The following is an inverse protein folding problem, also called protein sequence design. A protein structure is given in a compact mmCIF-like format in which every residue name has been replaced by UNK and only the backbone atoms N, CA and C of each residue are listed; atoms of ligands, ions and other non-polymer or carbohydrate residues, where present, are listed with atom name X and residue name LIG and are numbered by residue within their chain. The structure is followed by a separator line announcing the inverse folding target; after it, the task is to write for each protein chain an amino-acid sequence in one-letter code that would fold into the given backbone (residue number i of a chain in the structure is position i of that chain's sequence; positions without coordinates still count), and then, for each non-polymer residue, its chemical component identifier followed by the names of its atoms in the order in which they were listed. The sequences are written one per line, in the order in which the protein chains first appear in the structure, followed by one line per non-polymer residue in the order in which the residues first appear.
data_IF_156051232668
#
_entry.id   IF_156051232668
#
_cell.length_a   1.000
_cell.length_b   1.000
_cell.length_c   1.000
_cell.angle_alpha   90.00
_cell.angle_beta   90.00
_cell.angle_gamma   90.00
#
_symmetry.space_group_name_H-M   'P 1'
#
loop_
_entity.id
_entity.type
_entity.pdbx_description
1 polymer ?
#
# COMPACT_ATOMS: atom_id res chain seq x y z
N UNK A 1 20.27 -14.63 -25.38
CA UNK A 1 19.33 -15.35 -24.57
C UNK A 1 18.71 -14.88 -23.34
N UNK A 2 17.71 -14.87 -22.63
CA UNK A 2 17.15 -14.38 -21.60
C UNK A 2 18.16 -14.73 -20.27
N UNK A 3 19.14 -14.69 -20.28
CA UNK A 3 20.09 -15.02 -19.27
C UNK A 3 19.42 -13.92 -17.90
N UNK A 4 18.66 -14.74 -17.14
CA UNK A 4 18.07 -14.51 -15.80
C UNK A 4 17.95 -12.81 -15.43
N UNK A 5 16.54 -12.23 -15.93
CA UNK A 5 16.18 -11.00 -15.59
C UNK A 5 15.51 -11.11 -14.19
N UNK A 6 14.72 -12.68 -13.97
CA UNK A 6 14.66 -12.86 -12.87
C UNK A 6 15.80 -13.08 -11.61
N UNK A 7 16.37 -13.64 -12.19
CA UNK A 7 18.12 -14.06 -11.13
C UNK A 7 18.11 -12.81 -10.57
N UNK A 8 18.75 -11.93 -11.76
CA UNK A 8 19.32 -10.15 -11.17
C UNK A 8 17.92 -9.70 -10.46
N UNK A 9 16.48 -9.70 -10.60
CA UNK A 9 15.41 -9.49 -9.32
C UNK A 9 15.48 -10.06 -7.80
N UNK A 10 15.75 -11.51 -8.26
CA UNK A 10 15.84 -12.24 -6.87
C UNK A 10 16.83 -11.29 -6.39
N UNK A 11 18.44 -11.61 -7.12
CA UNK A 11 19.36 -10.98 -5.91
C UNK A 11 18.95 -9.41 -5.42
N UNK A 12 18.56 -8.69 -6.29
CA UNK A 12 18.12 -7.55 -5.87
C UNK A 12 17.61 -7.52 -4.58
N UNK A 13 16.31 -8.08 -4.82
CA UNK A 13 15.47 -8.35 -3.39
C UNK A 13 15.53 -8.93 -2.39
N UNK A 14 16.36 -10.10 -2.52
CA UNK A 14 16.62 -10.72 -1.57
C UNK A 14 18.12 -11.06 -0.80
N UNK A 15 19.06 -10.21 -1.52
CA UNK A 15 20.23 -10.34 -1.28
C UNK A 15 20.78 -9.20 -0.90
N UNK A 16 20.25 -8.45 -1.28
CA UNK A 16 20.42 -6.75 -1.96
C UNK A 16 21.89 -6.41 -2.68
N UNK A 17 21.91 -7.25 -3.24
CA UNK A 17 22.94 -7.49 -4.50
C UNK A 17 22.76 -6.09 -5.87
N UNK A 18 23.58 -5.34 -5.91
CA UNK A 18 23.87 -4.14 -6.44
C UNK A 18 23.64 -5.09 -8.34
N UNK A 19 22.54 -4.58 -9.02
CA UNK A 19 21.85 -5.09 -10.46
C UNK A 19 22.06 -3.96 -11.31
N UNK A 20 22.46 -4.57 -12.65
CA UNK A 20 22.26 -3.83 -13.85
C UNK A 20 20.45 -3.57 -13.73
N UNK A 21 20.47 -2.01 -14.22
CA UNK A 21 19.13 -1.59 -14.73
C UNK A 21 18.84 -2.03 -15.72
N UNK A 22 18.81 -3.31 -16.57
CA UNK A 22 17.92 -2.63 -18.17
C UNK A 22 16.03 -2.37 -17.86
N UNK A 23 15.69 -2.47 -19.32
CA UNK A 23 14.50 -2.20 -18.93
C UNK A 23 13.58 -3.08 -18.84
N UNK A 24 13.67 -4.78 -18.92
CA UNK A 24 13.05 -5.70 -18.30
C UNK A 24 13.16 -5.55 -16.93
N UNK A 25 14.27 -5.23 -16.36
CA UNK A 25 14.29 -5.73 -14.64
C UNK A 25 13.39 -4.81 -14.44
N UNK A 26 13.30 -2.88 -14.87
CA UNK A 26 12.31 -2.22 -14.20
C UNK A 26 11.15 -2.74 -14.31
N UNK A 27 10.42 -3.27 -15.89
CA UNK A 27 9.78 -3.77 -16.14
C UNK A 27 9.23 -4.58 -14.80
N UNK A 28 10.03 -5.59 -14.76
CA UNK A 28 9.27 -6.94 -13.96
C UNK A 28 9.13 -6.43 -12.14
N UNK A 29 10.05 -5.32 -12.14
CA UNK A 29 10.29 -4.67 -10.48
C UNK A 29 8.92 -3.90 -10.25
N UNK A 30 8.89 -3.32 -11.17
CA UNK A 30 7.11 -2.40 -11.39
C UNK A 30 5.78 -3.22 -11.20
N UNK A 31 6.02 -4.40 -12.06
CA UNK A 31 5.10 -5.39 -11.80
C UNK A 31 4.84 -6.43 -10.43
N UNK A 32 5.86 -6.58 -10.13
CA UNK A 32 5.96 -7.43 -8.53
C UNK A 32 6.14 -6.50 -7.43
N UNK A 33 5.40 -4.65 -7.57
CA UNK A 33 5.60 -4.20 -6.80
C UNK A 33 6.96 -3.72 -6.03
N UNK A 34 8.12 -3.74 -6.24
CA UNK A 34 9.32 -4.21 -5.77
C UNK A 34 10.51 -3.11 -6.30
N UNK A 35 9.96 -1.97 -7.44
CA UNK A 35 10.60 -1.10 -8.04
C UNK A 35 11.53 -0.16 -7.35
N UNK A 36 10.57 0.30 -6.18
CA UNK A 36 11.52 1.27 -5.28
C UNK A 36 13.03 0.34 -4.62
N UNK A 37 12.28 -0.11 -3.61
CA UNK A 37 14.13 -1.27 -3.67
C UNK A 37 14.93 -1.64 -4.24
N UNK A 38 14.82 -2.19 -5.34
CA UNK A 38 15.57 -2.41 -6.59
C UNK A 38 16.49 -0.75 -7.17
N UNK A 39 15.40 0.12 -7.71
CA UNK A 39 16.16 1.27 -7.77
C UNK A 39 17.58 1.53 -6.14
N UNK A 40 17.11 1.69 -5.31
CA UNK A 40 18.13 1.74 -4.15
C UNK A 40 19.37 0.90 -3.86
N UNK A 41 18.82 -0.24 -4.19
CA UNK A 41 19.82 -1.45 -4.20
C UNK A 41 20.85 -1.07 -5.56
N UNK A 42 20.40 -0.78 -6.79
CA UNK A 42 21.34 -0.49 -7.36
C UNK A 42 21.96 1.03 -7.26
N UNK A 43 21.29 1.37 -6.55
CA UNK A 43 22.14 3.08 -6.12
C UNK A 43 21.16 3.71 -7.58
N UNK A 44 20.45 3.85 -8.35
CA UNK A 44 20.04 4.50 -9.38
C UNK A 44 20.17 5.46 -9.08
N UNK A 45 20.52 6.69 -9.85
CA UNK A 45 20.37 8.11 -9.21
C UNK A 45 19.94 8.55 -11.05
N UNK A 46 17.96 9.37 -11.14
CA UNK A 46 17.72 9.48 -12.06
C UNK A 46 16.22 10.02 -11.49
N UNK A 47 15.24 10.39 -12.58
CA UNK A 47 13.95 10.68 -12.43
C UNK A 47 13.04 10.09 -12.19
N UNK A 48 13.00 8.44 -12.64
CA UNK A 48 12.49 6.68 -11.81
C UNK A 48 12.61 6.76 -10.41
N UNK A 49 13.89 6.68 -10.01
CA UNK A 49 13.82 6.72 -8.61
C UNK A 49 13.19 7.61 -7.69
N UNK A 50 13.60 8.53 -8.58
CA UNK A 50 12.57 10.65 -7.40
C UNK A 50 11.46 10.09 -7.60
N UNK A 51 10.72 9.58 -8.61
CA UNK A 51 9.46 9.40 -9.34
C UNK A 51 8.65 8.44 -7.77
N UNK A 52 9.63 7.10 -8.00
CA UNK A 52 8.98 6.60 -6.51
C UNK A 52 9.38 6.79 -5.32
N UNK A 53 10.38 8.02 -4.72
CA UNK A 53 10.64 7.89 -3.57
C UNK A 53 9.21 9.28 -3.03
N UNK A 54 9.03 9.96 -4.15
CA UNK A 54 7.85 11.20 -3.67
C UNK A 54 6.56 10.75 -3.77
N UNK A 55 6.28 9.43 -4.54
CA UNK A 55 5.36 8.42 -4.43
C UNK A 55 5.07 7.80 -3.26
N UNK A 56 6.71 7.26 -2.49
CA UNK A 56 6.73 6.54 -1.09
C UNK A 56 6.16 7.84 0.16
N UNK A 57 6.32 8.88 0.04
CA UNK A 57 6.36 10.44 0.53
C UNK A 57 4.98 10.63 1.10
N UNK A 58 4.31 10.69 -0.16
CA UNK A 58 2.55 11.10 -0.49
C UNK A 58 1.91 9.96 -0.24
N UNK A 59 2.07 8.39 0.04
CA UNK A 59 1.76 7.37 0.53
C UNK A 59 1.63 7.89 2.42
N UNK A 60 3.01 7.99 2.71
CA UNK A 60 2.92 8.39 3.96
C UNK A 60 2.37 9.33 4.77
N UNK A 61 2.33 10.38 3.83
CA UNK A 61 1.16 12.02 4.31
C UNK A 61 -0.16 11.42 4.38
N UNK A 62 -0.40 10.58 3.39
CA UNK A 62 -2.00 10.00 3.82
C UNK A 62 -1.83 9.26 4.42
N UNK A 63 -1.17 8.38 5.17
CA UNK A 63 -1.23 7.54 6.28
C UNK A 63 -1.44 8.67 7.38
N UNK A 64 -0.43 9.30 7.73
CA UNK A 64 -0.26 10.09 8.88
C UNK A 64 -1.85 10.76 9.01
N UNK A 65 -2.23 11.66 7.54
CA UNK A 65 -4.02 12.19 7.39
C UNK A 65 -4.64 11.47 8.35
N UNK A 66 -4.78 9.98 7.34
CA UNK A 66 -5.89 9.31 7.89
C UNK A 66 -5.93 8.56 9.31
N UNK A 67 -4.60 8.35 9.99
CA UNK A 67 -3.86 8.04 11.31
C UNK A 67 -4.94 9.11 12.22
N UNK A 68 -4.67 10.73 11.89
CA UNK A 68 -5.17 11.34 12.53
C UNK A 68 -6.84 12.18 12.62
N UNK A 69 -7.43 11.76 11.76
CA UNK A 69 -8.80 11.38 11.05
C UNK A 69 -9.73 10.10 11.84
N UNK A 70 -8.65 9.23 12.41
CA UNK A 70 -9.57 8.09 12.77
C UNK A 70 -8.85 8.30 14.53
N UNK A 71 -8.58 9.18 14.74
CA UNK A 71 -8.56 9.34 16.52
C UNK A 71 -9.77 8.63 16.79
N UNK A 72 -9.06 7.74 18.11
CA UNK A 72 -10.65 7.64 18.55
C UNK A 72 -11.17 6.45 18.08
N UNK A 73 -11.21 6.37 16.87
CA UNK A 73 -11.71 4.65 16.13
C UNK A 73 -10.50 3.80 16.24
N UNK A 74 -11.61 2.38 16.92
CA UNK A 74 -10.35 1.00 16.83
C UNK A 74 -9.98 0.64 15.41
N UNK A 75 -8.57 0.66 15.10
CA UNK A 75 -8.12 0.44 13.79
C UNK A 75 -6.64 0.16 13.52
N UNK A 76 -6.52 -0.40 12.50
CA UNK A 76 -5.06 -0.67 12.47
C UNK A 76 -5.02 -0.49 10.72
N UNK A 77 -3.67 -0.14 10.23
CA UNK A 77 -3.34 -0.03 9.11
C UNK A 77 -2.56 -1.85 8.82
N UNK A 78 -3.29 -2.24 7.46
CA UNK A 78 -2.96 -3.33 6.80
C UNK A 78 -2.24 -3.38 5.56
N UNK A 79 -1.56 -4.66 5.28
CA UNK A 79 -0.83 -4.35 4.24
C UNK A 79 -0.11 -3.23 3.37
N UNK A 80 0.26 -2.46 4.50
CA UNK A 80 1.37 -1.40 4.54
C UNK A 80 2.62 -1.33 4.34
N UNK A 81 3.20 -2.60 5.08
CA UNK A 81 4.46 -2.81 5.41
C UNK A 81 4.83 -3.99 4.47
N UNK A 82 6.08 -4.24 3.93
CA UNK A 82 6.67 -5.56 3.08
C UNK A 82 8.15 -5.75 3.40
N UNK A 83 8.79 -6.74 3.67
CA UNK A 83 9.81 -6.97 4.07
C UNK A 83 10.92 -6.54 2.82
N UNK A 84 10.46 -5.14 2.11
CA UNK A 84 11.19 -4.57 0.70
C UNK A 84 10.07 -3.12 0.72
N UNK A 85 11.30 -2.21 0.77
CA UNK A 85 11.07 -0.92 0.19
C UNK A 85 10.01 -0.59 -1.23
N UNK A 86 8.58 -0.43 -1.21
CA UNK A 86 7.69 -0.63 -2.23
C UNK A 86 6.64 1.01 -1.72
N UNK A 87 6.51 1.55 -2.67
CA UNK A 87 5.46 2.30 -3.09
C UNK A 87 3.66 1.61 -2.77
N UNK A 88 2.86 2.00 -1.55
CA UNK A 88 1.89 1.05 -1.71
C UNK A 88 1.08 1.69 -2.74
N UNK A 89 0.02 1.40 -3.60
CA UNK A 89 -0.89 1.57 -4.41
C UNK A 89 -2.11 2.44 -3.72
N UNK A 90 -2.28 1.56 -2.74
CA UNK A 90 -3.66 2.35 -1.34
C UNK A 90 -3.13 2.07 -0.28
N UNK A 91 -4.30 2.75 0.75
CA UNK A 91 -3.67 2.76 2.12
C UNK A 91 -5.31 1.69 2.70
N UNK A 92 -5.15 0.91 3.13
CA UNK A 92 -5.82 -0.14 3.26
C UNK A 92 -5.98 -0.26 5.06
N UNK A 93 -6.73 0.36 5.39
CA UNK A 93 -6.99 0.32 7.14
C UNK A 93 -8.30 -1.09 7.34
N UNK A 94 -8.38 -1.58 8.48
CA UNK A 94 -9.03 -2.56 9.28
C UNK A 94 -9.74 -0.93 10.10
N UNK A 95 -11.05 -1.70 10.47
CA UNK A 95 -11.84 -0.48 10.91
C UNK A 95 -12.92 -1.18 11.76
N UNK A 96 -13.45 -1.39 13.23
CA UNK A 96 -13.91 -1.66 13.66
C UNK A 96 -15.39 -1.48 12.93
N UNK A 97 -15.97 -2.44 12.57
CA UNK A 97 -17.67 -2.48 12.15
C UNK A 97 -17.82 -1.69 12.30
N UNK A 98 -18.65 -1.58 13.81
CA UNK A 98 -19.40 -0.67 13.81
C UNK A 98 -19.15 1.02 14.19
N UNK A 99 -18.13 1.51 13.79
CA UNK A 99 -17.30 2.97 13.50
C UNK A 99 -17.03 3.36 12.29
N UNK A 100 -16.90 1.98 11.04
CA UNK A 100 -16.87 2.49 9.93
C UNK A 100 -17.79 3.45 9.39
N UNK A 101 -18.91 3.56 9.38
CA UNK A 101 -19.62 5.00 9.11
C UNK A 101 -18.96 6.34 9.99
N UNK A 102 -18.93 6.37 11.00
CA UNK A 102 -18.18 7.65 11.43
C UNK A 102 -16.67 7.87 10.73
N UNK A 103 -15.60 6.59 10.77
CA UNK A 103 -14.16 6.43 10.28
C UNK A 103 -14.68 7.39 8.74
N UNK A 104 -15.89 6.98 7.59
CA UNK A 104 -15.93 7.20 6.51
C UNK A 104 -15.98 8.62 6.48
N UNK A 105 -17.21 9.23 7.49
CA UNK A 105 -17.47 10.43 7.46
C UNK A 105 -16.40 11.47 7.73
N UNK A 106 -15.34 10.99 8.47
CA UNK A 106 -14.39 11.78 8.87
C UNK A 106 -13.30 11.90 7.97
N UNK A 107 -13.02 10.89 7.28
CA UNK A 107 -12.30 11.23 6.09
C UNK A 107 -12.77 11.53 4.85
N UNK A 108 -14.15 11.93 4.77
CA UNK A 108 -15.21 12.66 3.67
C UNK A 108 -14.87 13.98 4.17
N UNK A 109 -15.15 14.25 5.52
CA UNK A 109 -14.56 15.61 5.98
C UNK A 109 -13.66 16.04 5.49
N UNK A 110 -12.32 15.28 5.44
CA UNK A 110 -10.94 16.21 4.68
C UNK A 110 -10.77 16.04 3.60
N UNK A 111 -11.87 15.79 2.68
CA UNK A 111 -12.14 15.96 1.37
C UNK A 111 -11.98 14.46 0.72
N UNK A 112 -12.16 13.77 0.98
CA UNK A 112 -12.08 12.10 0.90
C UNK A 112 -13.66 12.17 -0.28
N UNK A 113 -13.73 10.77 -1.29
CA UNK A 113 -14.98 10.71 -1.89
C UNK A 113 -15.55 9.30 -1.81
N UNK A 114 -16.12 8.71 -1.53
CA UNK A 114 -16.83 7.46 -1.45
C UNK A 114 -16.90 6.96 -2.87
N UNK A 115 -15.97 5.91 -3.16
CA UNK A 115 -15.79 5.41 -4.55
C UNK A 115 -16.82 3.91 -4.59
N UNK A 116 -16.36 3.21 -3.91
CA UNK A 116 -17.26 2.53 -3.93
C UNK A 116 -17.59 1.84 -2.33
N UNK A 117 -18.88 1.09 -2.50
CA UNK A 117 -19.24 0.39 -0.98
C UNK A 117 -19.99 -0.79 -1.02
N UNK A 118 -18.94 -1.92 -0.46
CA UNK A 118 -18.85 -3.29 -0.53
C UNK A 118 -19.07 -3.83 1.04
N UNK A 119 -19.63 -5.27 1.30
CA UNK A 119 -20.33 -5.51 2.17
C UNK A 119 -18.95 -5.51 3.64
N UNK A 120 -17.93 -5.19 3.05
CA UNK A 120 -17.15 -5.64 4.12
C UNK A 120 -16.26 -3.91 4.09
N UNK A 121 -16.11 -3.55 2.87
CA UNK A 121 -15.25 -2.71 2.38
C UNK A 121 -15.59 -1.34 1.95
N UNK A 122 -15.05 -0.03 2.56
CA UNK A 122 -15.32 1.09 2.15
C UNK A 122 -14.30 1.72 1.34
N UNK A 123 -14.19 2.02 -0.15
CA UNK A 123 -12.99 2.18 -0.80
C UNK A 123 -13.46 4.11 -0.64
N UNK A 124 -12.74 4.99 -0.04
CA UNK A 124 -12.48 6.49 -0.59
C UNK A 124 -11.82 7.06 -1.44
N UNK A 125 -11.47 7.50 -1.95
CA UNK A 125 -10.45 8.72 -3.05
C UNK A 125 -10.14 9.37 -2.33
N UNK A 126 -8.95 10.40 -2.64
CA UNK A 126 -8.52 11.91 -2.40
C UNK A 126 -7.28 11.76 -3.30
N UNK A 127 -7.20 12.48 -4.36
CA UNK A 127 -5.90 13.10 -4.83
C UNK A 127 -5.09 11.86 -5.81
N UNK A 128 -6.28 11.09 -6.32
CA UNK A 128 -5.80 9.76 -6.96
C UNK A 128 -5.26 8.13 -6.08
N UNK A 129 -5.56 8.50 -4.85
CA UNK A 129 -4.92 7.77 -3.62
C UNK A 129 -6.03 6.90 -3.08
N UNK A 130 -6.06 5.55 -3.20
CA UNK A 130 -7.33 4.75 -2.81
C UNK A 130 -7.14 4.91 -0.93
N UNK A 131 -7.84 4.91 -0.08
CA UNK A 131 -8.06 4.68 1.26
C UNK A 131 -9.60 3.47 1.22
N UNK A 132 -8.80 2.53 1.65
CA UNK A 132 -10.10 1.38 1.92
C UNK A 132 -10.28 0.93 2.87
N UNK A 133 -11.18 1.46 3.85
CA UNK A 133 -11.79 1.18 5.15
C UNK A 133 -12.43 -0.53 5.41
N UNK A 134 -11.71 -1.71 5.38
CA UNK A 134 -12.48 -3.20 5.96
C UNK A 134 -12.96 -3.11 6.89
N UNK A 135 -14.49 -3.45 7.35
CA UNK A 135 -14.65 -4.55 8.59
C UNK A 135 -13.90 -5.49 9.04
N UNK A 136 -13.58 -6.65 7.51
CA UNK A 136 -13.04 -7.66 8.19
C UNK A 136 -12.66 -8.02 6.57
N UNK A 137 -11.09 -8.95 7.01
CA UNK A 137 -10.69 -9.00 5.51
C UNK A 137 -11.33 -9.86 4.94
N UNK A 138 -11.07 -9.82 3.58
CA UNK A 138 -12.08 -10.28 2.74
C UNK A 138 -11.76 -10.66 1.33
N UNK A 139 -11.64 -11.36 0.73
CA UNK A 139 -11.53 -12.24 -0.70
C UNK A 139 -13.20 -12.59 -1.59
N UNK A 140 -13.61 -12.09 -2.27
CA UNK A 140 -15.18 -12.53 -3.21
C UNK A 140 -15.79 -12.54 -2.20
N UNK A 141 -16.27 -11.46 -1.15
CA UNK A 141 -17.17 -11.46 -0.30
C UNK A 141 -17.07 -12.64 0.62
N UNK A 142 -16.16 -12.86 0.68
CA UNK A 142 -15.80 -14.11 1.54
C UNK A 142 -14.84 -14.06 2.88
N UNK A 143 -15.16 -13.82 3.99
CA UNK A 143 -14.51 -13.14 5.34
C UNK A 143 -13.76 -14.57 5.68
N UNK A 144 -12.28 -14.42 5.96
CA UNK A 144 -11.82 -15.31 5.95
C UNK A 144 -10.96 -15.29 7.55
N UNK A 145 -10.99 -14.16 8.40
CA UNK A 145 -10.86 -13.89 9.55
C UNK A 145 -11.65 -12.90 10.57
N UNK A 146 -12.38 -12.78 11.15
CA UNK A 146 -13.55 -11.95 11.40
C UNK A 146 -12.33 -10.42 11.91
N UNK A 147 -12.71 -9.17 11.87
CA UNK A 147 -11.57 -7.71 11.83
C UNK A 147 -11.45 -7.59 13.37
N UNK A 148 -12.88 -8.01 14.20
CA UNK A 148 -12.38 -7.79 15.81
C UNK A 148 -11.29 -8.83 16.19
N UNK A 149 -10.86 -9.74 15.61
CA UNK A 149 -9.92 -10.98 16.24
C UNK A 149 -8.49 -10.38 15.92
N UNK A 150 -8.37 -9.08 14.84
CA UNK A 150 -7.33 -8.69 14.55
C UNK A 150 -7.08 -7.28 15.39
N UNK A 151 -7.96 -6.44 15.63
CA UNK A 151 -8.03 -5.04 16.22
C UNK A 151 -8.22 -5.46 17.74
N UNK A 152 -8.34 -6.78 18.76
CA UNK A 152 -7.78 -6.66 19.97
C UNK A 152 -6.67 -7.49 20.34
N UNK A 153 -5.83 -7.36 19.15
CA UNK A 153 -4.16 -8.11 19.17
C UNK A 153 -3.10 -7.01 20.06
#
# INVERSE_FOLDING_TARGET
MPGNVMLSLVRAVVLDEPINLGPDVVELARLNKVLLHVLRVANHDGELRVSQEDGLKRITDIVAEVEDALGGIEHVFIKLIKPVDYVPADVDVLVKGSQAPLATSRLMTLGYRVLVHEPYTITLVKNGVNVDLYTHPSAANLVYIRGEELLNS
#
